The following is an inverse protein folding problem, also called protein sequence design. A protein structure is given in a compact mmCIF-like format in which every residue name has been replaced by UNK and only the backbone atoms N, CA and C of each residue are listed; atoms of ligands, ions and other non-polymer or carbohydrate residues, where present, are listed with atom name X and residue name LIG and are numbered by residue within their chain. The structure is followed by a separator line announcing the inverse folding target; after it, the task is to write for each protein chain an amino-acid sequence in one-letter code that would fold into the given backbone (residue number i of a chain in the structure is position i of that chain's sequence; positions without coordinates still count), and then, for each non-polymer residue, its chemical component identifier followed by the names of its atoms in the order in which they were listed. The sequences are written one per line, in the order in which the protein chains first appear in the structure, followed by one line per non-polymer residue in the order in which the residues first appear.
data_IF_600559401801
#
_entry.id   IF_600559401801
#
_cell.length_a   1.000
_cell.length_b   1.000
_cell.length_c   1.000
_cell.angle_alpha   90.00
_cell.angle_beta   90.00
_cell.angle_gamma   90.00
#
_symmetry.space_group_name_H-M   'P 1'
#
loop_
_entity.id
_entity.type
_entity.pdbx_description
1 polymer ?
#
# COMPACT_ATOMS: atom_id res chain seq x y z
N UNK A 1 3.66 -7.15 -11.98
CA UNK A 1 3.60 -6.10 -12.76
C UNK A 1 5.05 -5.40 -12.97
N UNK A 2 5.40 -4.58 -14.34
CA UNK A 2 6.41 -4.49 -13.95
C UNK A 2 6.71 -2.62 -14.12
N UNK A 3 5.59 -1.94 -13.97
CA UNK A 3 5.30 -0.59 -13.89
C UNK A 3 5.96 0.19 -12.54
N UNK A 4 6.40 0.56 -12.22
CA UNK A 4 5.96 1.69 -10.58
C UNK A 4 4.55 2.14 -10.66
N UNK A 5 3.68 2.32 -9.54
CA UNK A 5 2.57 2.71 -9.38
C UNK A 5 2.79 4.15 -8.42
N UNK A 6 2.04 5.04 -8.63
CA UNK A 6 2.36 6.25 -7.86
C UNK A 6 0.91 6.63 -7.30
N UNK A 7 0.80 6.74 -5.83
CA UNK A 7 -0.26 6.67 -5.29
C UNK A 7 -0.62 7.83 -4.04
N UNK A 8 -1.50 8.41 -3.30
CA UNK A 8 -2.21 9.19 -2.56
C UNK A 8 -2.42 7.89 -1.48
N UNK A 9 -1.96 7.98 0.04
CA UNK A 9 -1.64 6.87 0.70
C UNK A 9 -1.94 7.43 1.98
N UNK A 10 -3.57 7.23 3.04
CA UNK A 10 -3.73 7.48 4.55
C UNK A 10 -2.66 6.60 5.21
N UNK A 11 -1.77 6.76 5.85
CA UNK A 11 -1.45 5.79 6.91
C UNK A 11 -2.04 5.76 8.00
N UNK A 12 -1.41 4.63 9.11
CA UNK A 12 -2.35 4.59 10.38
C UNK A 12 -2.36 5.60 10.86
N UNK A 13 -1.13 6.73 11.31
CA UNK A 13 -1.12 8.09 11.78
C UNK A 13 -2.70 9.15 11.14
N UNK A 14 -2.93 8.84 10.17
CA UNK A 14 -3.97 9.54 9.06
C UNK A 14 -3.12 10.31 8.74
N UNK A 15 -2.15 10.08 8.28
CA UNK A 15 -0.92 10.99 7.64
C UNK A 15 -1.60 10.78 6.00
N UNK A 16 -1.32 11.79 4.73
CA UNK A 16 -1.79 11.51 3.87
C UNK A 16 -0.03 11.87 3.33
N UNK A 17 0.29 10.63 2.26
CA UNK A 17 1.70 10.66 1.72
C UNK A 17 1.59 9.88 0.05
N UNK A 18 2.69 10.39 -0.62
CA UNK A 18 2.38 10.05 -2.28
C UNK A 18 3.51 8.69 -1.93
N UNK A 19 3.11 7.77 -2.38
CA UNK A 19 3.81 6.66 -2.10
C UNK A 19 4.46 6.01 -3.65
N UNK A 20 5.37 5.57 -3.85
CA UNK A 20 6.12 5.03 -4.95
C UNK A 20 6.20 3.96 -5.29
N UNK A 21 5.44 3.01 -6.12
CA UNK A 21 5.58 1.42 -5.51
C UNK A 21 6.05 0.67 -6.49
N UNK A 22 6.49 -0.65 -6.86
CA UNK A 22 6.50 -2.02 -8.01
C UNK A 22 5.33 -2.44 -6.96
N UNK A 23 4.58 -3.00 -7.68
CA UNK A 23 3.21 -3.80 -7.09
C UNK A 23 3.70 -5.06 -6.94
N UNK A 24 3.71 -6.27 -6.12
CA UNK A 24 3.77 -7.23 -6.27
C UNK A 24 2.52 -8.99 -6.13
N UNK A 25 1.54 -8.11 -5.76
CA UNK A 25 0.15 -8.53 -5.91
C UNK A 25 -0.41 -8.03 -4.27
N UNK A 26 -2.13 -8.58 -5.15
CA UNK A 26 -3.42 -8.36 -4.19
C UNK A 26 -3.95 -9.65 -3.52
N UNK A 27 -3.94 -8.83 -2.08
CA UNK A 27 -4.20 -10.42 -1.55
C UNK A 27 -5.24 -9.57 -0.60
N UNK A 28 -5.92 -11.07 0.58
CA UNK A 28 -7.18 -10.81 1.22
C UNK A 28 -6.80 -11.02 2.78
N UNK A 29 -6.95 -10.64 3.53
CA UNK A 29 -6.69 -11.10 4.86
C UNK A 29 -6.27 -9.88 5.87
N UNK A 30 -5.23 -10.15 7.17
CA UNK A 30 -5.56 -8.73 8.01
C UNK A 30 -4.01 -8.69 8.19
N UNK A 31 -3.43 -8.00 8.80
CA UNK A 31 -1.67 -8.05 9.70
C UNK A 31 -1.81 -7.21 10.51
N UNK A 32 -1.22 -7.37 11.74
CA UNK A 32 -1.03 -7.02 13.02
C UNK A 32 -1.21 -5.03 13.23
N UNK A 33 -0.89 -4.89 12.10
CA UNK A 33 -1.63 -2.90 12.09
C UNK A 33 -3.42 -2.67 11.11
N UNK A 34 -3.23 -4.01 10.50
CA UNK A 34 -4.90 -3.95 10.51
C UNK A 34 -5.50 -5.08 10.45
N UNK A 35 -5.93 -4.85 11.51
CA UNK A 35 -6.51 -6.24 12.17
C UNK A 35 -8.07 -6.68 12.22
N UNK A 36 -8.49 -6.30 11.21
CA UNK A 36 -9.84 -6.52 10.12
C UNK A 36 -9.13 -7.32 8.77
N UNK A 37 -9.84 -8.36 8.66
CA UNK A 37 -10.04 -8.85 6.63
C UNK A 37 -10.50 -7.93 6.00
N UNK A 38 -9.47 -7.71 4.88
CA UNK A 38 -8.94 -6.73 3.78
C UNK A 38 -8.46 -7.09 2.99
N UNK A 39 -9.07 -6.43 2.06
CA UNK A 39 -7.70 -6.05 0.53
C UNK A 39 -6.30 -5.34 0.61
N UNK A 40 -5.46 -6.45 0.62
CA UNK A 40 -4.18 -5.47 0.95
C UNK A 40 -3.25 -5.20 -0.90
N UNK A 41 -2.73 -4.47 -0.94
CA UNK A 41 -1.81 -4.38 -2.16
C UNK A 41 -0.36 -4.47 -1.64
N UNK A 42 0.32 -6.07 -1.94
CA UNK A 42 2.17 -5.97 -1.49
C UNK A 42 2.63 -5.19 -2.87
N UNK A 43 3.61 -4.36 -2.45
CA UNK A 43 4.53 -3.76 -3.05
C UNK A 43 5.53 -3.25 -2.43
N UNK A 44 6.84 -3.10 -3.44
CA UNK A 44 7.61 -2.50 -3.15
C UNK A 44 7.85 -1.23 -2.98
N UNK A 45 7.98 -0.93 -2.18
CA UNK A 45 8.02 0.69 -1.38
C UNK A 45 9.11 1.24 -2.27
N UNK A 46 9.55 1.87 -3.34
CA UNK A 46 10.99 2.34 -4.30
C UNK A 46 11.82 3.65 -3.03
N UNK A 47 10.86 4.25 -2.25
CA UNK A 47 11.99 5.42 -1.17
C UNK A 47 12.30 4.69 -0.23
N UNK A 48 12.06 3.74 0.24
CA UNK A 48 12.20 3.10 1.49
C UNK A 48 12.79 1.80 1.05
N UNK A 49 12.83 1.16 -0.59
CA UNK A 49 13.23 -0.28 -0.44
C UNK A 49 13.19 -1.45 0.25
N UNK A 50 12.13 -1.18 0.54
CA UNK A 50 11.43 -2.47 1.12
C UNK A 50 9.97 -2.72 0.71
N UNK A 51 9.57 -4.03 1.17
CA UNK A 51 8.11 -4.76 1.06
C UNK A 51 7.46 -4.31 1.87
N UNK A 52 6.07 -3.89 1.56
CA UNK A 52 5.15 -3.25 2.05
C UNK A 52 3.78 -3.61 1.92
N UNK A 53 2.25 -4.14 3.07
CA UNK A 53 1.51 -4.24 2.98
C UNK A 53 0.18 -2.65 2.68
N UNK A 54 -0.14 -2.76 1.88
CA UNK A 54 -0.70 -1.07 1.76
C UNK A 54 -2.29 -1.70 1.67
N UNK A 55 -2.90 -1.35 2.61
CA UNK A 55 -4.31 -1.17 2.71
C UNK A 55 -5.28 -0.74 1.79
N UNK A 56 -5.86 -1.42 0.67
CA UNK A 56 -6.82 -1.07 -0.32
C UNK A 56 -7.46 0.72 -0.40
N UNK A 57 -8.31 0.44 1.02
CA UNK A 57 -9.25 1.49 0.83
C UNK A 57 -8.51 2.61 1.56
N UNK A 58 -7.24 2.41 2.22
CA UNK A 58 -6.87 3.50 2.30
C UNK A 58 -5.69 4.30 1.48
N UNK A 59 -5.80 3.68 0.31
CA UNK A 59 -5.78 4.76 -0.48
C UNK A 59 -6.62 5.44 -1.38
N UNK A 60 -6.08 6.70 -1.45
CA UNK A 60 -7.09 8.03 -1.88
C UNK A 60 -7.30 8.17 -3.31
N UNK A 61 -6.11 8.26 -4.09
CA UNK A 61 -5.94 8.25 -5.26
C UNK A 61 -4.75 7.98 -6.10
N UNK A 62 -4.91 7.41 -7.12
CA UNK A 62 -3.82 7.11 -8.05
C UNK A 62 -3.12 8.10 -8.91
N UNK A 63 -2.42 8.42 -9.06
CA UNK A 63 -1.37 9.49 -9.44
C UNK A 63 -0.55 9.04 -11.07
#
# INVERSE_FOLDING_TARGET
MPKALKFEYKNWENKIAVRTVKPIKIWYGKTEWHSENQWFLKALDLDKNEERDFSIRDILEFL
#
